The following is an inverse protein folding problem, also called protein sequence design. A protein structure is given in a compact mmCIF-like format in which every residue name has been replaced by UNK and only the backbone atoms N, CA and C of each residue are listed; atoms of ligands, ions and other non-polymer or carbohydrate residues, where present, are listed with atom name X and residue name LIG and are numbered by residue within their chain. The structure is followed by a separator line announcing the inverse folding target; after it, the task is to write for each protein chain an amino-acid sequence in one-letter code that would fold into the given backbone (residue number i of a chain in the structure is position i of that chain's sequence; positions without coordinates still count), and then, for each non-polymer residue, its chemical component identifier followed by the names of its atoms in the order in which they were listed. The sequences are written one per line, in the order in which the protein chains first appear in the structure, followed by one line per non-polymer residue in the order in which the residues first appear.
data_IF_230756837439
#
_entry.id   IF_230756837439
#
_cell.length_a   1.000
_cell.length_b   1.000
_cell.length_c   1.000
_cell.angle_alpha   90.00
_cell.angle_beta   90.00
_cell.angle_gamma   90.00
#
_symmetry.space_group_name_H-M   'P 1'
#
loop_
_entity.id
_entity.type
_entity.pdbx_description
1 polymer ?
#
# COMPACT_ATOMS: atom_id res chain seq x y z
N UNK A 1 -8.15 -27.19 0.80
CA UNK A 1 -6.28 -27.55 0.49
C UNK A 1 -6.11 -27.70 -0.42
N UNK A 2 -6.41 -28.89 -1.28
CA UNK A 2 -5.96 -29.41 -2.53
C UNK A 2 -7.12 -28.50 -3.68
N UNK A 3 -7.71 -27.51 -3.26
CA UNK A 3 -8.45 -26.94 -4.89
C UNK A 3 -7.50 -25.74 -4.36
N UNK A 4 -7.45 -25.19 -3.37
CA UNK A 4 -6.34 -23.85 -3.22
C UNK A 4 -5.33 -23.71 -3.59
N UNK A 5 -4.30 -24.69 -3.33
CA UNK A 5 -3.16 -25.31 -3.91
C UNK A 5 -3.12 -25.37 -5.30
N UNK A 6 -3.99 -26.04 -5.95
CA UNK A 6 -4.39 -25.97 -7.48
C UNK A 6 -4.27 -24.80 -8.07
N UNK A 7 -5.27 -24.12 -7.81
CA UNK A 7 -5.34 -22.60 -8.02
C UNK A 7 -4.15 -21.38 -7.88
N UNK A 8 -3.47 -22.00 -6.70
CA UNK A 8 -2.74 -21.25 -6.55
C UNK A 8 -1.44 -21.60 -7.60
N UNK A 9 -1.11 -23.01 -7.75
CA UNK A 9 -0.28 -23.65 -8.67
C UNK A 9 -0.30 -22.88 -10.16
N UNK A 10 -1.67 -23.31 -10.47
CA UNK A 10 -1.84 -22.64 -11.82
C UNK A 10 -2.01 -21.25 -11.78
N UNK A 11 -2.01 -20.01 -11.25
CA UNK A 11 -2.28 -18.88 -11.45
C UNK A 11 -0.04 -18.71 -11.41
N UNK A 12 0.57 -19.60 -10.66
CA UNK A 12 1.94 -19.16 -10.36
C UNK A 12 2.54 -19.88 -12.12
N UNK A 13 2.06 -21.04 -12.45
CA UNK A 13 2.49 -21.11 -14.16
C UNK A 13 2.00 -20.36 -14.78
N UNK A 14 0.92 -19.53 -15.24
CA UNK A 14 0.42 -18.83 -15.88
C UNK A 14 1.46 -17.44 -15.78
N UNK A 15 1.45 -17.07 -14.26
CA UNK A 15 2.45 -15.44 -14.30
C UNK A 15 3.63 -16.22 -15.10
N UNK A 16 4.31 -16.71 -14.76
CA UNK A 16 5.72 -17.38 -15.06
C UNK A 16 5.62 -17.38 -16.96
N UNK A 17 4.87 -17.98 -17.06
CA UNK A 17 4.45 -18.00 -18.56
C UNK A 17 4.28 -16.58 -19.26
N UNK A 18 3.66 -16.00 -18.70
CA UNK A 18 3.43 -14.52 -19.01
C UNK A 18 4.96 -13.85 -18.81
N UNK A 19 5.36 -13.53 -18.25
CA UNK A 19 6.66 -13.17 -17.39
C UNK A 19 7.67 -13.37 -18.78
N UNK A 20 7.78 -14.67 -19.08
CA UNK A 20 8.91 -15.55 -20.19
C UNK A 20 10.13 -15.78 -19.75
N UNK A 21 10.65 -14.72 -18.71
CA UNK A 21 11.88 -14.95 -17.96
C UNK A 21 12.01 -14.37 -16.29
N UNK A 22 12.51 -15.49 -15.35
CA UNK A 22 12.56 -15.47 -14.09
C UNK A 22 13.72 -14.92 -14.11
N UNK A 23 14.00 -13.53 -13.35
CA UNK A 23 15.04 -12.99 -12.80
C UNK A 23 15.55 -13.24 -11.57
N UNK A 24 16.79 -14.29 -11.00
CA UNK A 24 16.69 -14.65 -9.46
C UNK A 24 16.53 -13.68 -8.88
N UNK A 25 16.60 -12.25 -8.76
CA UNK A 25 16.80 -10.97 -7.92
C UNK A 25 15.02 -10.89 -7.28
N UNK A 26 14.21 -11.42 -8.20
CA UNK A 26 12.93 -11.15 -7.10
C UNK A 26 12.15 -11.56 -6.55
N UNK A 27 12.92 -13.11 -6.41
CA UNK A 27 12.64 -14.25 -5.65
C UNK A 27 13.21 -14.14 -4.05
N UNK A 28 13.87 -12.86 -3.48
CA UNK A 28 14.19 -12.61 -2.60
C UNK A 28 13.71 -13.02 -1.29
N UNK A 29 14.45 -12.89 -0.16
CA UNK A 29 13.81 -12.89 1.10
C UNK A 29 13.05 -12.02 1.36
N UNK A 30 13.04 -10.54 0.42
CA UNK A 30 12.14 -9.65 1.09
C UNK A 30 10.76 -9.84 0.45
N UNK A 31 10.30 -10.60 -0.43
CA UNK A 31 9.53 -11.37 -0.89
C UNK A 31 8.69 -11.97 0.01
N UNK A 32 9.37 -13.00 0.88
CA UNK A 32 8.65 -13.85 1.75
C UNK A 32 8.21 -13.14 3.19
N UNK A 33 8.70 -12.04 3.54
CA UNK A 33 9.04 -11.79 4.41
C UNK A 33 7.34 -10.21 4.33
N UNK A 34 7.48 -9.93 3.14
CA UNK A 34 6.11 -9.23 2.45
C UNK A 34 5.00 -9.90 2.65
N UNK A 35 4.91 -11.28 2.15
CA UNK A 35 3.70 -12.26 2.26
C UNK A 35 3.21 -12.55 3.39
N UNK A 36 4.60 -12.89 4.61
CA UNK A 36 4.08 -13.14 5.68
C UNK A 36 3.41 -11.70 6.86
N UNK A 37 3.91 -10.35 6.24
CA UNK A 37 3.23 -9.02 6.54
C UNK A 37 1.99 -9.14 5.68
N UNK A 38 1.51 -9.15 4.69
CA UNK A 38 0.17 -9.24 4.48
C UNK A 38 -0.43 -10.70 5.49
N UNK A 39 -0.12 -11.41 5.54
CA UNK A 39 -0.94 -12.47 6.35
C UNK A 39 -1.28 -11.69 7.56
N UNK A 40 0.00 -11.45 8.43
CA UNK A 40 -0.03 -10.64 9.34
C UNK A 40 -1.50 -9.08 9.79
N UNK A 41 -1.01 -8.49 8.70
CA UNK A 41 -1.53 -7.14 8.56
C UNK A 41 -2.92 -7.61 8.50
N UNK A 42 -3.22 -8.40 7.76
CA UNK A 42 -4.77 -9.10 7.44
C UNK A 42 -5.27 -9.42 8.52
N UNK A 43 -4.67 -10.05 9.49
CA UNK A 43 -5.18 -11.13 10.67
C UNK A 43 -4.98 -12.30 10.61
N UNK A 44 -3.84 -12.95 11.35
CA UNK A 44 -3.67 -14.27 11.40
C UNK A 44 -4.62 -15.60 11.76
N UNK A 45 -4.75 -16.60 11.11
CA UNK A 45 -5.93 -17.33 11.07
C UNK A 45 -7.26 -17.30 11.13
N UNK A 46 -7.52 -16.10 10.71
CA UNK A 46 -9.04 -16.25 9.55
C UNK A 46 -8.75 -15.75 7.66
N UNK A 47 -9.68 -16.40 6.98
CA UNK A 47 -9.40 -16.47 6.03
C UNK A 47 -10.16 -14.99 5.35
N UNK A 48 -10.99 -14.03 5.88
CA UNK A 48 -11.68 -13.25 5.90
C UNK A 48 -9.91 -11.83 6.27
N UNK A 49 -9.73 -11.88 7.02
CA UNK A 49 -8.32 -11.02 7.50
C UNK A 49 -7.24 -11.33 6.01
N UNK A 50 -7.07 -12.78 5.88
CA UNK A 50 -6.44 -12.41 5.09
C UNK A 50 -6.31 -11.83 3.34
N UNK A 51 -7.54 -11.87 2.98
CA UNK A 51 -8.06 -11.18 1.92
C UNK A 51 -8.27 -10.13 2.19
N UNK A 52 -8.84 -9.23 3.37
CA UNK A 52 -8.32 -7.51 3.65
C UNK A 52 -7.00 -7.19 3.59
N UNK A 53 -6.07 -8.02 4.13
CA UNK A 53 -4.82 -7.80 4.32
C UNK A 53 -4.11 -7.60 2.49
N UNK A 54 -4.72 -8.66 2.52
CA UNK A 54 -3.95 -8.70 0.48
C UNK A 54 -4.31 -7.75 -0.05
N UNK A 55 -5.67 -7.43 -0.16
CA UNK A 55 -6.33 -5.80 -0.53
C UNK A 55 -5.81 -4.59 -0.46
N UNK A 56 -5.89 -4.93 1.13
CA UNK A 56 -5.38 -3.39 1.72
C UNK A 56 -3.75 -3.22 0.85
N UNK A 57 -2.73 -3.88 1.48
CA UNK A 57 -1.25 -3.80 1.11
C UNK A 57 -1.21 -3.66 -0.77
N UNK A 58 -1.72 -4.36 -1.40
CA UNK A 58 -1.87 -4.60 -2.94
C UNK A 58 -2.29 -2.96 -3.39
N UNK A 59 -3.59 -2.57 -2.56
CA UNK A 59 -4.10 -1.41 -2.85
C UNK A 59 -3.74 -0.23 -2.44
N UNK A 60 -3.20 0.28 -0.96
CA UNK A 60 -2.76 0.80 -0.72
C UNK A 60 -1.52 1.63 -1.72
N UNK A 61 -0.43 0.98 -1.93
CA UNK A 61 0.25 1.64 -3.16
C UNK A 61 0.27 1.91 -4.04
N UNK A 62 -0.99 1.76 -4.86
CA UNK A 62 -2.02 1.95 -5.79
C UNK A 62 -2.66 3.57 -5.14
N UNK A 63 -3.46 3.62 -4.18
CA UNK A 63 -4.42 4.56 -3.57
C UNK A 63 -3.22 5.74 -3.78
N UNK A 64 -2.20 6.02 -2.73
CA UNK A 64 -0.96 6.65 -2.58
C UNK A 64 -0.43 7.26 -3.75
N UNK A 65 -0.48 6.26 -5.19
CA UNK A 65 0.45 6.78 -6.14
C UNK A 65 -0.94 7.89 -6.86
N UNK A 66 -2.35 7.23 -6.88
CA UNK A 66 -3.02 7.95 -7.77
C UNK A 66 -3.25 9.64 -6.65
N UNK A 67 -3.19 9.34 -5.73
CA UNK A 67 -3.22 9.71 -4.57
C UNK A 67 -2.57 11.86 -4.54
N UNK A 68 -1.09 11.01 -5.04
CA UNK A 68 0.32 12.52 -5.14
C UNK A 68 0.23 12.32 -6.54
N UNK A 69 -0.45 11.95 -7.79
CA UNK A 69 -0.57 12.34 -9.45
C UNK A 69 -1.39 13.54 -8.85
N UNK A 70 -2.81 13.08 -8.44
CA UNK A 70 -3.75 14.38 -8.20
C UNK A 70 -3.53 15.44 -7.36
N UNK A 71 -2.32 15.50 -6.46
CA UNK A 71 -2.05 16.44 -5.93
C UNK A 71 -0.74 17.10 -7.05
N UNK A 72 0.03 16.44 -7.71
CA UNK A 72 0.66 16.98 -8.29
C UNK A 72 -0.02 17.64 -10.07
N UNK A 73 -1.61 16.98 -9.86
CA UNK A 73 -1.92 17.81 -10.76
C UNK A 73 -2.92 19.25 -10.34
N UNK A 74 -3.08 19.50 -9.03
CA UNK A 74 -3.40 20.75 -8.47
C UNK A 74 -2.08 21.30 -7.94
N UNK A 75 -0.78 21.06 -8.04
CA UNK A 75 0.01 21.78 -8.07
C UNK A 75 0.46 23.01 -9.25
N UNK A 76 0.54 21.94 -10.55
CA UNK A 76 0.80 22.52 -11.90
C UNK A 76 -0.73 23.42 -12.22
N UNK A 77 -1.77 23.09 -11.84
CA UNK A 77 -2.46 24.30 -12.09
C UNK A 77 -2.48 25.09 -11.58
N UNK A 78 -1.18 25.47 -10.13
CA UNK A 78 -0.96 27.11 -10.12
C UNK A 78 -2.09 27.90 -9.33
N UNK A 79 -3.16 27.83 -8.89
CA UNK A 79 -4.11 28.81 -8.60
C UNK A 79 -4.79 27.89 -7.83
N UNK A 80 -4.53 28.64 -6.38
CA UNK A 80 -5.03 28.79 -5.41
C UNK A 80 -4.28 28.30 -3.86
N UNK A 81 -4.74 28.33 -2.62
CA UNK A 81 -4.51 28.06 -1.56
C UNK A 81 -3.70 26.92 -1.50
N UNK A 82 -4.34 25.79 -2.27
CA UNK A 82 -4.03 24.14 -1.82
C UNK A 82 -2.47 24.23 -2.74
N UNK A 83 -2.56 24.64 -4.23
CA UNK A 83 -1.30 24.49 -5.18
C UNK A 83 -0.18 25.34 -4.19
N UNK A 84 -0.55 26.28 -3.38
CA UNK A 84 0.90 26.72 -2.58
C UNK A 84 1.55 25.67 -1.32
N UNK A 85 0.16 25.16 -0.64
CA UNK A 85 0.43 24.30 0.18
C UNK A 85 1.14 23.16 -0.05
N UNK A 86 0.48 22.84 -1.37
CA UNK A 86 1.44 21.33 -1.84
C UNK A 86 2.47 21.46 -2.57
N UNK A 87 3.03 22.78 -3.38
CA UNK A 87 4.20 22.80 -3.91
C UNK A 87 5.31 22.69 -2.18
N UNK A 88 4.94 23.37 -1.47
CA UNK A 88 6.15 23.18 -0.58
C UNK A 88 5.97 21.98 0.28
N UNK A 89 5.45 20.73 -0.50
CA UNK A 89 5.28 19.32 0.11
C UNK A 89 6.62 18.78 -0.71
N UNK A 90 6.17 18.88 -2.09
CA UNK A 90 6.00 18.51 -3.58
C UNK A 90 6.95 19.65 -4.40
N UNK A 91 8.23 18.84 -4.60
CA UNK A 91 8.96 19.68 -5.31
C UNK A 91 8.61 19.08 -7.00
N UNK A 92 8.76 20.36 -7.82
CA UNK A 92 8.09 20.39 -8.71
C UNK A 92 9.32 21.18 -10.09
N UNK A 93 10.13 21.64 -9.61
CA UNK A 93 11.08 22.62 -10.45
C UNK A 93 12.82 22.13 -9.74
N UNK A 94 13.69 22.65 -10.80
CA UNK A 94 14.51 23.17 -10.39
C UNK A 94 15.36 24.11 -9.12
N UNK A 95 15.38 24.13 -8.55
CA UNK A 95 15.52 25.46 -7.28
C UNK A 95 14.25 25.40 -5.93
N UNK A 96 13.63 24.18 -6.04
CA UNK A 96 13.11 24.10 -5.18
C UNK A 96 13.22 23.21 -4.00
N UNK A 97 12.50 23.09 -2.99
CA UNK A 97 13.20 22.52 -1.52
C UNK A 97 11.87 21.51 -0.90
N UNK A 98 10.94 21.04 -2.20
CA UNK A 98 9.93 20.32 -1.56
C UNK A 98 10.54 18.63 -1.10
N UNK A 99 10.32 18.38 0.18
CA UNK A 99 10.37 17.17 0.53
C UNK A 99 10.44 15.69 -0.45
N UNK A 100 9.29 16.09 -1.69
CA UNK A 100 8.89 14.88 -2.28
C UNK A 100 9.32 15.18 -4.22
N UNK A 101 10.01 14.66 -4.34
CA UNK A 101 10.78 15.12 -5.81
C UNK A 101 9.57 14.18 -7.19
N UNK A 102 8.82 15.07 -7.84
CA UNK A 102 7.71 14.51 -8.96
C UNK A 102 8.74 14.08 -10.45
N UNK A 103 9.92 14.49 -10.25
CA UNK A 103 10.61 14.01 -11.37
C UNK A 103 12.41 14.04 -10.87
N UNK A 104 12.79 12.65 -11.33
CA UNK A 104 13.89 12.04 -10.82
C UNK A 104 15.14 12.67 -11.33
N UNK A 105 15.89 13.11 -10.47
CA UNK A 105 17.30 13.71 -10.72
C UNK A 105 17.35 15.47 -10.65
N UNK A 106 16.09 15.62 -10.83
CA UNK A 106 16.17 17.45 -10.86
C UNK A 106 16.30 18.68 -9.16
N UNK A 107 15.76 17.74 -8.60
CA UNK A 107 15.65 18.30 -7.00
C UNK A 107 15.89 17.48 -6.17
N UNK A 108 16.54 17.87 -4.44
CA UNK A 108 16.49 17.34 -3.54
C UNK A 108 16.23 17.26 -2.87
N UNK A 109 15.18 15.86 -3.03
CA UNK A 109 14.04 15.18 -2.20
C UNK A 109 13.79 13.87 -2.56
N UNK A 110 13.20 12.70 -1.72
CA UNK A 110 12.71 11.56 -1.71
C UNK A 110 11.70 11.35 -3.24
N UNK A 111 12.36 10.59 -4.50
CA UNK A 111 11.52 10.30 -5.45
C UNK A 111 10.36 9.79 -5.25
N UNK A 112 9.28 9.56 -6.45
CA UNK A 112 7.92 9.13 -5.68
C UNK A 112 7.86 7.91 -5.25
N UNK A 113 9.05 6.99 -6.05
CA UNK A 113 9.10 5.52 -5.86
C UNK A 113 9.61 5.10 -4.06
N UNK A 114 10.19 5.64 -3.93
CA UNK A 114 11.25 5.54 -2.86
C UNK A 114 10.43 6.10 -1.95
N UNK A 115 9.80 7.02 -2.30
CA UNK A 115 8.49 7.67 -0.77
C UNK A 115 7.35 6.81 -0.68
N UNK A 116 6.67 5.80 -1.95
CA UNK A 116 6.28 5.07 -2.04
C UNK A 116 6.00 3.46 -0.93
N UNK A 117 7.67 3.22 -1.11
CA UNK A 117 8.78 2.19 -0.40
C UNK A 117 8.87 2.61 0.84
N UNK A 118 9.15 3.74 1.27
CA UNK A 118 9.21 4.65 2.42
C UNK A 118 7.71 4.60 3.39
N UNK A 119 6.91 5.13 2.77
CA UNK A 119 5.53 4.71 3.16
C UNK A 119 4.21 3.58 3.62
N UNK A 120 5.12 2.46 2.66
CA UNK A 120 4.58 1.49 2.94
C UNK A 120 5.69 0.54 3.80
N UNK A 121 6.66 1.08 4.00
CA UNK A 121 7.26 0.20 4.98
C UNK A 121 6.95 0.48 6.57
N UNK A 122 6.84 2.41 6.48
CA UNK A 122 5.97 2.98 7.66
C UNK A 122 4.42 2.41 8.05
N UNK A 123 3.53 2.06 6.92
CA UNK A 123 2.00 1.80 7.48
C UNK A 123 2.53 0.41 7.87
N UNK A 124 3.04 -0.81 7.41
CA UNK A 124 3.91 -2.07 8.07
C UNK A 124 3.82 -1.24 9.52
N UNK A 125 4.94 -0.92 9.78
CA UNK A 125 5.26 -0.91 11.03
C UNK A 125 4.04 -0.13 11.70
N UNK A 126 3.43 1.09 11.37
CA UNK A 126 2.23 1.38 11.97
C UNK A 126 1.24 0.63 12.09
N UNK A 127 0.71 -0.38 11.22
CA UNK A 127 -0.48 -1.27 11.67
C UNK A 127 -0.11 -2.01 12.21
N UNK A 128 1.18 -3.16 12.33
CA UNK A 128 1.38 -3.67 13.16
C UNK A 128 1.70 -2.89 14.89
N UNK A 129 1.54 -1.62 15.36
CA UNK A 129 2.25 -1.23 16.37
C UNK A 129 0.44 -0.94 16.81
N UNK A 130 -0.48 -0.28 15.99
CA UNK A 130 -1.50 0.34 16.51
C UNK A 130 -2.96 -1.11 16.62
N UNK A 131 -2.55 -1.69 15.59
CA UNK A 131 -3.16 -3.26 15.82
C UNK A 131 -2.89 -4.61 15.75
N UNK A 132 -2.16 -5.14 17.16
CA UNK A 132 -2.02 -6.46 16.83
C UNK A 132 -2.97 -7.80 16.28
N UNK A 133 -4.67 -6.98 15.87
CA UNK A 133 -5.44 -8.25 15.35
C UNK A 133 -5.43 -8.19 14.22
N UNK A 134 -4.65 -7.32 13.50
CA UNK A 134 -4.37 -7.19 12.19
C UNK A 134 -6.03 -6.06 11.59
N UNK A 135 -6.66 -5.87 10.21
CA UNK A 135 -7.56 -5.74 9.79
C UNK A 135 -9.13 -6.27 9.92
N UNK A 136 -9.01 -7.51 10.31
CA UNK A 136 -10.04 -8.21 10.73
C UNK A 136 -10.30 -7.98 12.18
N UNK A 137 -9.85 -7.26 13.20
CA UNK A 137 -10.02 -6.47 14.18
C UNK A 137 -10.81 -5.53 14.05
N UNK A 138 -10.27 -4.71 13.64
CA UNK A 138 -11.63 -3.30 13.10
C UNK A 138 -12.80 -4.01 12.63
N UNK A 139 -12.76 -4.89 11.60
CA UNK A 139 -13.66 -5.42 10.83
C UNK A 139 -14.94 -6.15 12.01
N UNK A 140 -14.18 -6.83 12.76
CA UNK A 140 -15.11 -7.38 14.10
C UNK A 140 -15.90 -5.91 14.75
N UNK A 141 -14.94 -5.53 15.06
CA UNK A 141 -15.61 -4.02 15.70
C UNK A 141 -16.65 -3.53 15.02
N UNK A 142 -16.74 -2.94 13.95
CA UNK A 142 -17.52 -2.23 12.79
C UNK A 142 -18.96 -3.07 12.64
N UNK A 143 -18.62 -4.82 12.32
CA UNK A 143 -19.63 -5.61 12.31
C UNK A 143 -20.65 -5.49 13.91
N UNK A 144 -19.84 -5.89 14.64
CA UNK A 144 -20.63 -5.93 16.15
C UNK A 144 -21.37 -4.59 16.65
N UNK A 145 -21.00 -3.22 16.38
CA UNK A 145 -21.27 -2.32 16.42
C UNK A 145 -22.74 -2.03 15.28
N UNK A 146 -22.40 -2.03 14.21
CA UNK A 146 -23.24 -2.05 13.42
C UNK A 146 -24.57 -3.61 13.85
N UNK A 147 -24.19 -4.66 14.45
CA UNK A 147 -25.35 -5.32 14.60
C UNK A 147 -26.16 -5.19 16.07
N UNK A 148 -25.05 -4.52 17.04
CA UNK A 148 -25.96 -3.94 18.05
C UNK A 148 -26.89 -2.48 18.00
N UNK A 149 -26.81 -1.74 17.23
CA UNK A 149 -27.47 -0.87 16.97
C UNK A 149 -28.99 -1.11 16.29
N UNK A 150 -29.85 -0.84 16.77
CA UNK A 150 -29.91 0.13 17.65
C UNK A 150 -30.73 -0.13 19.20
N UNK A 151 -30.64 -1.48 19.36
CA UNK A 151 -30.76 -2.26 21.01
C UNK A 151 -29.79 -2.96 20.79
N UNK A 152 -28.95 -2.38 21.72
CA UNK A 152 -28.11 -3.62 22.81
C UNK A 152 -28.70 -3.86 23.80
N UNK A 153 -29.13 -5.42 24.03
CA UNK A 153 -29.26 -5.86 25.52
C UNK A 153 -28.52 -7.39 25.08
#
# INVERSE_FOLDING_TARGET
FAISCCFAGVSGALLASFVGRSIPETWILFLSVQIIAIVLIGGAGTVSGTLMGAAFVTLLPRIIRDFTQWMQGVVQSGEGVLASLFDLVLSTGPGDFGLVNTAAGVAPGLGIDQLNLVIYGLLIIGFLIFEPLGLYGIWLRIRNYWKGWPFTY
#
